data_IF_911814824905
#
_entry.id   IF_911814824905
#
_cell.length_a   1.000
_cell.length_b   1.000
_cell.length_c   1.000
_cell.angle_alpha   90.00
_cell.angle_beta   90.00
_cell.angle_gamma   90.00
#
_symmetry.space_group_name_H-M   'P 1'
#
loop_
_entity.id
_entity.type
_entity.pdbx_description
1 polymer ?
#
# COMPACT_ATOMS: atom_id res chain seq x y z
N UNK A 1 -0.57 8.69 15.63
CA UNK A 1 0.65 8.60 15.18
C UNK A 1 0.65 8.69 13.60
N UNK A 2 1.34 8.80 12.79
CA UNK A 2 1.69 9.14 11.28
C UNK A 2 2.39 8.23 11.24
N UNK A 3 1.91 6.75 10.60
CA UNK A 3 2.94 5.82 10.48
C UNK A 3 3.94 5.75 9.26
N UNK A 4 5.22 5.29 9.72
CA UNK A 4 6.50 5.59 8.45
C UNK A 4 6.15 4.90 7.57
N UNK A 5 6.04 5.48 6.10
CA UNK A 5 6.16 5.13 4.91
C UNK A 5 7.15 3.89 4.30
N UNK A 6 6.39 2.85 4.29
CA UNK A 6 7.35 1.94 4.22
C UNK A 6 7.62 1.56 2.32
N UNK A 7 8.84 0.48 1.85
CA UNK A 7 8.78 0.44 0.61
C UNK A 7 7.60 -0.86 0.27
N UNK A 8 7.41 -1.76 1.38
CA UNK A 8 6.27 -2.53 1.00
C UNK A 8 5.17 -2.04 0.62
N UNK A 9 4.32 -1.03 1.42
CA UNK A 9 3.41 -0.28 1.16
C UNK A 9 3.22 0.08 -0.54
N UNK A 10 4.17 0.54 -1.06
CA UNK A 10 4.43 1.76 -2.58
C UNK A 10 4.59 0.43 -3.15
N UNK A 11 5.26 -0.84 -2.62
CA UNK A 11 5.25 -2.15 -3.75
C UNK A 11 4.25 -2.37 -3.94
N UNK A 12 3.15 -2.76 -2.80
CA UNK A 12 1.46 -3.68 -2.82
C UNK A 12 0.83 -2.49 -4.22
N UNK A 13 1.11 -1.80 -3.30
CA UNK A 13 0.13 -0.53 -4.48
C UNK A 13 0.59 -0.78 -5.96
N UNK A 14 1.79 -1.00 -6.18
CA UNK A 14 2.11 -0.80 -7.89
C UNK A 14 1.63 -2.14 -8.38
N UNK A 15 1.78 -3.50 -7.59
CA UNK A 15 1.00 -4.98 -8.37
C UNK A 15 0.01 -5.00 -7.95
N UNK A 16 -0.98 -4.25 -6.65
CA UNK A 16 -2.23 -4.61 -5.93
C UNK A 16 -3.23 -5.25 -7.60
N UNK A 17 -4.15 -5.69 -7.80
CA UNK A 17 -4.66 -6.26 -9.01
C UNK A 17 -5.66 -4.91 -8.61
N UNK A 18 -6.41 -4.30 -7.55
CA UNK A 18 -6.94 -3.18 -7.17
C UNK A 18 -6.65 -2.19 -8.31
N UNK A 19 -4.91 -1.58 -8.73
CA UNK A 19 -4.88 -0.90 -9.50
C UNK A 19 -5.00 -1.17 -10.98
N UNK A 20 -4.33 -2.57 -11.07
CA UNK A 20 -4.14 -2.78 -12.52
C UNK A 20 -5.71 -3.51 -13.23
N UNK A 21 -6.70 -3.91 -12.50
CA UNK A 21 -8.10 -4.61 -13.06
C UNK A 21 -8.80 -2.59 -12.94
N UNK A 22 -8.48 -2.11 -12.35
CA UNK A 22 -8.38 -0.61 -11.68
C UNK A 22 -7.95 0.64 -12.46
N UNK A 23 -7.27 0.52 -13.64
CA UNK A 23 -6.48 1.77 -13.96
C UNK A 23 -8.00 2.44 -15.18
N UNK A 24 -9.33 1.38 -15.01
CA UNK A 24 -10.08 2.30 -15.21
C UNK A 24 -11.03 2.64 -13.93
N UNK A 25 -10.90 2.47 -12.91
CA UNK A 25 -11.35 2.81 -11.82
C UNK A 25 -10.59 3.58 -10.74
N UNK A 26 -9.55 4.02 -11.22
CA UNK A 26 -9.17 4.87 -10.45
C UNK A 26 -10.08 6.51 -11.46
N UNK A 27 -10.26 7.30 -9.80
CA UNK A 27 -10.66 8.42 -10.53
C UNK A 27 -9.69 8.67 -11.04
N UNK A 28 -9.86 9.84 -11.89
CA UNK A 28 -8.95 10.85 -12.71
C UNK A 28 -7.66 11.28 -12.03
N UNK A 29 -8.04 11.94 -10.33
CA UNK A 29 -7.02 12.62 -9.94
C UNK A 29 -6.00 11.18 -9.08
N UNK A 30 -6.64 10.56 -8.93
CA UNK A 30 -5.72 8.78 -8.22
C UNK A 30 -4.72 9.02 -9.66
N UNK A 31 -5.41 8.66 -10.79
CA UNK A 31 -4.36 8.04 -11.93
C UNK A 31 -3.44 8.84 -12.27
N UNK A 32 -3.67 10.27 -12.25
CA UNK A 32 -2.74 11.83 -12.37
C UNK A 32 -1.52 11.35 -11.12
N UNK A 33 -2.30 11.06 -9.54
CA UNK A 33 -1.24 11.40 -8.69
C UNK A 33 -0.53 9.83 -8.56
N UNK A 34 -1.13 8.65 -8.85
CA UNK A 34 -0.12 7.75 -8.92
C UNK A 34 0.79 7.69 -10.22
N UNK A 35 0.48 8.04 -11.16
CA UNK A 35 1.58 8.44 -12.49
C UNK A 35 2.62 9.15 -11.60
N UNK A 36 2.59 10.24 -10.96
CA UNK A 36 3.23 11.24 -10.61
C UNK A 36 4.01 10.26 -9.08
N UNK A 37 3.61 9.63 -8.62
CA UNK A 37 4.03 8.32 -7.90
C UNK A 37 5.44 7.45 -8.25
N UNK A 38 5.21 7.63 -9.71
CA UNK A 38 5.64 6.34 -10.33
C UNK A 38 7.19 6.95 -10.70
N UNK A 39 6.77 8.06 -11.69
CA UNK A 39 7.50 9.26 -12.37
C UNK A 39 8.37 9.56 -10.99
N UNK A 40 8.11 9.80 -10.18
CA UNK A 40 9.02 10.68 -8.44
C UNK A 40 10.39 9.05 -8.39
N UNK A 41 8.98 7.89 -8.35
CA UNK A 41 10.62 7.08 -7.98
C UNK A 41 11.40 6.52 -9.31
N UNK A 42 10.81 6.49 -10.15
CA UNK A 42 11.76 6.44 -11.85
C UNK A 42 13.12 7.14 -12.10
N UNK A 43 12.73 8.65 -11.22
CA UNK A 43 13.70 9.79 -11.46
C UNK A 43 14.71 9.38 -10.56
N UNK A 44 13.99 9.30 -8.99
CA UNK A 44 14.70 8.79 -8.12
C UNK A 44 16.23 7.83 -8.63
N UNK A 45 15.44 6.64 -8.89
CA UNK A 45 16.24 5.26 -9.33
C UNK A 45 17.54 5.78 -10.56
N UNK A 46 17.18 6.54 -11.71
CA UNK A 46 17.32 6.93 -12.74
C UNK A 46 19.09 7.85 -12.43
N UNK A 47 18.59 8.78 -11.12
CA UNK A 47 19.83 9.39 -10.65
C UNK A 47 20.89 8.30 -10.09
N UNK A 48 20.11 7.10 -9.65
CA UNK A 48 21.50 5.93 -8.62
C UNK A 48 21.24 5.14 -9.31
N UNK A 49 21.06 5.22 -10.48
CA UNK A 49 21.53 4.04 -11.64
C UNK A 49 21.11 2.89 -11.47
N UNK A 50 20.26 2.85 -11.25
CA UNK A 50 19.22 1.98 -10.41
C UNK A 50 17.70 1.55 -11.68
N UNK A 51 16.98 2.42 -12.35
CA UNK A 51 16.32 2.24 -13.02
C UNK A 51 15.71 0.98 -13.58
N UNK A 52 16.38 -0.02 -14.40
CA UNK A 52 16.11 -1.14 -14.78
C UNK A 52 15.62 -2.05 -13.56
N UNK A 53 15.30 -1.65 -12.38
CA UNK A 53 14.70 -2.10 -11.20
C UNK A 53 13.21 -2.13 -11.40
N UNK A 54 12.67 -1.31 -11.17
CA UNK A 54 11.26 -0.59 -11.78
C UNK A 54 10.64 -1.19 -12.99
N UNK A 55 11.50 -1.05 -14.11
CA UNK A 55 10.59 -1.88 -15.25
C UNK A 55 10.84 -3.07 -15.67
N UNK A 56 12.02 -4.07 -14.51
CA UNK A 56 11.81 -5.27 -14.54
C UNK A 56 11.18 -6.26 -14.27
N UNK A 57 10.16 -5.54 -12.81
CA UNK A 57 9.31 -5.73 -11.49
C UNK A 57 8.20 -5.42 -12.69
N UNK A 58 7.84 -4.73 -13.35
CA UNK A 58 6.68 -3.81 -14.17
C UNK A 58 6.34 -5.39 -15.35
N UNK A 59 7.75 -5.43 -15.73
CA UNK A 59 7.73 -6.89 -16.99
C UNK A 59 7.57 -8.07 -16.45
N UNK A 60 7.92 -8.02 -15.15
CA UNK A 60 8.15 -9.62 -14.62
C UNK A 60 7.78 -9.37 -13.40
N UNK A 61 6.36 -9.70 -12.51
CA UNK A 61 6.06 -9.33 -11.63
C UNK A 61 6.44 -10.41 -10.28
N UNK A 62 7.70 -11.24 -10.61
CA UNK A 62 7.90 -11.88 -10.20
C UNK A 62 8.21 -11.65 -8.60
N UNK A 63 7.78 -12.63 -7.49
CA UNK A 63 8.38 -11.97 -5.93
C UNK A 63 10.03 -11.96 -5.96
N UNK A 64 10.84 -12.13 -6.20
CA UNK A 64 12.13 -12.22 -6.50
C UNK A 64 12.35 -10.54 -6.74
N UNK A 65 11.62 -10.64 -8.11
CA UNK A 65 11.86 -9.15 -8.80
C UNK A 65 11.28 -7.87 -7.84
N UNK A 66 10.16 -8.16 -7.08
CA UNK A 66 9.60 -7.30 -6.12
C UNK A 66 10.18 -7.10 -5.23
N UNK A 67 10.77 -8.21 -4.37
CA UNK A 67 11.67 -7.95 -3.37
C UNK A 67 12.86 -6.81 -3.87
N UNK A 68 13.51 -6.88 -4.63
CA UNK A 68 14.74 -6.22 -5.19
C UNK A 68 14.47 -5.00 -5.27
N UNK A 69 13.15 -4.46 -6.21
CA UNK A 69 12.50 -3.50 -5.86
C UNK A 69 12.55 -2.37 -4.28
N UNK A 70 11.78 -3.33 -3.74
CA UNK A 70 11.49 -2.94 -2.31
C UNK A 70 12.72 -2.57 -1.51
N UNK A 71 13.76 -3.60 -1.75
CA UNK A 71 14.62 -3.55 -0.72
C UNK A 71 15.40 -1.81 -1.83
N UNK A 72 15.94 -1.60 -2.70
CA UNK A 72 16.22 -0.73 -3.17
C UNK A 72 15.65 1.02 -3.26
N UNK A 73 14.07 0.42 -3.07
CA UNK A 73 13.37 1.41 -2.79
C UNK A 73 13.41 1.81 -1.12
N UNK A 74 13.30 0.66 -0.37
CA UNK A 74 13.60 1.02 1.04
C UNK A 74 14.78 1.79 1.32
N UNK A 75 15.97 1.41 0.78
CA UNK A 75 17.28 1.80 0.59
C UNK A 75 17.41 3.62 0.20
N UNK A 76 16.49 3.95 -0.50
CA UNK A 76 16.24 5.25 -1.10
C UNK A 76 15.92 5.89 -0.35
N UNK A 77 14.74 5.59 0.63
CA UNK A 77 13.57 6.19 1.55
C UNK A 77 14.72 6.36 2.95
N UNK A 78 15.38 5.59 3.06
CA UNK A 78 16.11 5.55 4.51
C UNK A 78 17.09 6.79 4.05
N UNK A 79 17.84 6.57 3.14
CA UNK A 79 18.88 7.45 2.58
C UNK A 79 18.61 8.93 2.50
N UNK A 80 17.37 9.15 1.98
CA UNK A 80 17.01 10.33 1.16
C UNK A 80 15.66 11.20 1.90
N UNK A 81 15.72 11.56 3.17
CA UNK A 81 14.11 12.20 3.32
C UNK A 81 13.56 13.21 2.65
N UNK A 82 14.31 14.00 1.78
CA UNK A 82 13.39 14.24 1.08
C UNK A 82 12.83 13.52 -0.07
N UNK A 83 13.10 12.51 -0.51
CA UNK A 83 12.77 11.69 -1.34
C UNK A 83 11.26 10.75 -0.44
N UNK A 84 11.68 10.47 0.82
CA UNK A 84 11.29 9.89 1.53
C UNK A 84 9.80 10.48 2.11
N UNK A 85 9.78 11.79 2.34
CA UNK A 85 8.47 12.52 2.75
C UNK A 85 7.80 12.99 1.12
N UNK A 86 8.33 13.27 -0.08
CA UNK A 86 7.71 13.38 -0.98
C UNK A 86 6.67 11.84 -1.26
N UNK A 87 7.40 10.74 -0.93
CA UNK A 87 6.54 9.59 -1.43
C UNK A 87 5.50 9.55 -0.46
N UNK A 88 5.70 9.79 0.64
CA UNK A 88 4.42 9.87 2.00
C UNK A 88 3.70 10.86 1.52
N UNK A 89 3.79 12.02 1.00
CA UNK A 89 2.47 12.63 0.70
C UNK A 89 1.85 12.60 -0.71
N UNK A 90 2.60 11.56 -1.41
CA UNK A 90 2.00 11.26 -2.44
C UNK A 90 0.93 9.95 -2.29
N UNK A 91 1.59 8.78 -1.69
CA UNK A 91 0.63 7.79 -0.71
C UNK A 91 -0.59 8.58 -0.44
N UNK A 92 -0.20 9.18 1.14
CA UNK A 92 -1.52 10.10 1.92
C UNK A 92 -2.51 10.84 0.78
N UNK A 93 -2.05 11.36 -0.24
CA UNK A 93 -2.89 12.13 -1.30
C UNK A 93 -3.85 11.02 -1.96
N UNK A 94 -2.90 10.04 -2.63
CA UNK A 94 -3.57 8.83 -3.10
C UNK A 94 -4.88 8.40 -2.22
N UNK A 95 -4.72 7.80 -0.64
CA UNK A 95 -5.46 7.03 0.27
C UNK A 95 -6.50 8.19 0.45
N UNK A 96 -6.80 9.46 -0.01
CA UNK A 96 -7.85 10.24 0.12
C UNK A 96 -8.73 10.29 -0.92
N UNK A 97 -7.93 10.07 -2.02
CA UNK A 97 -8.45 10.23 -3.23
C UNK A 97 -9.23 8.90 -3.98
N UNK A 98 -8.95 7.64 -2.85
CA UNK A 98 -9.65 6.24 -3.32
C UNK A 98 -9.63 4.75 -2.08
N UNK A 99 -10.89 4.48 -1.96
CA UNK A 99 -11.34 3.91 -0.73
C UNK A 99 -10.46 2.98 -0.92
N UNK A 100 -10.09 1.90 -1.96
CA UNK A 100 -9.39 1.04 -2.24
C UNK A 100 -7.51 1.20 -2.28
N UNK A 101 -7.53 1.79 -2.42
CA UNK A 101 -6.16 2.36 -1.97
C UNK A 101 -5.99 2.48 -0.64
N UNK A 102 -6.76 3.37 -0.06
CA UNK A 102 -6.49 3.35 1.61
C UNK A 102 -6.68 1.54 2.10
N UNK A 103 -7.28 0.86 1.16
CA UNK A 103 -7.26 -0.44 1.44
C UNK A 103 -6.30 -1.07 1.67
N UNK A 104 -5.62 -0.84 0.05
CA UNK A 104 -4.55 -1.25 0.18
C UNK A 104 -3.37 -1.14 1.05
N UNK A 105 -2.99 0.06 1.37
CA UNK A 105 -2.10 0.54 2.32
C UNK A 105 -2.19 0.05 3.75
N UNK A 106 -3.71 0.35 4.00
CA UNK A 106 -4.14 -0.42 5.60
C UNK A 106 -2.83 -2.13 5.31
N UNK A 107 -3.66 -3.06 4.54
CA UNK A 107 -3.24 -4.11 4.40
C UNK A 107 -1.95 -4.61 4.71
N UNK A 108 -1.19 -3.16 3.71
CA UNK A 108 0.38 -3.86 3.96
C UNK A 108 1.25 -3.32 5.62
N UNK A 109 0.61 -2.62 6.12
CA UNK A 109 1.05 -2.04 7.88
C UNK A 109 1.10 -3.14 8.39
N UNK A 110 2.62 -4.14 8.03
CA UNK A 110 2.95 -4.89 9.16
C UNK A 110 3.21 -4.00 10.38
N UNK A 111 2.16 -4.64 11.22
CA UNK A 111 2.24 -4.01 12.92
C UNK A 111 3.60 -4.63 13.44
N UNK A 112 4.40 -4.10 13.21
CA UNK A 112 5.66 -4.41 14.04
C UNK A 112 5.84 -4.43 15.65
N UNK A 113 4.44 -3.49 16.51
CA UNK A 113 4.51 -3.75 17.30
C UNK A 113 3.04 -4.02 17.87
N UNK A 114 2.17 -3.73 19.26
CA UNK A 114 1.26 -4.72 19.55
C UNK A 114 -0.48 -3.83 18.85
N UNK A 115 -0.99 -4.33 17.76
CA UNK A 115 -2.19 -3.75 17.30
C UNK A 115 -3.37 -3.90 18.57
N UNK A 116 -3.40 -2.43 18.54
CA UNK A 116 -4.27 -2.07 19.32
C UNK A 116 -5.87 -1.41 18.20
N UNK A 117 -6.83 -2.39 17.99
CA UNK A 117 -8.31 -2.13 17.37
C UNK A 117 -9.04 -1.52 18.87
N UNK A 118 -9.68 -0.76 18.69
CA UNK A 118 -10.91 -0.53 19.37
C UNK A 118 -12.08 -1.40 19.27
N UNK A 119 -12.77 -0.99 18.59
CA UNK A 119 -13.78 -1.62 18.04
C UNK A 119 -14.46 -1.55 16.37
N UNK A 120 -13.90 -2.86 16.13
CA UNK A 120 -14.43 -3.19 14.16
C UNK A 120 -15.58 -3.56 14.29
N UNK A 121 -16.50 -2.81 14.08
CA UNK A 121 -18.31 -3.04 13.66
C UNK A 121 -18.04 -3.42 11.99
N UNK A 122 -18.31 -4.58 11.42
CA UNK A 122 -18.65 -5.00 10.42
C UNK A 122 -20.70 -5.16 10.08
N UNK A 123 -20.89 -3.90 9.34
CA UNK A 123 -22.15 -4.22 8.49
C UNK A 123 -22.87 -4.43 7.06
N UNK A 124 -23.27 -5.84 7.08
CA UNK A 124 -24.03 -6.31 5.62
C UNK A 124 -24.65 -5.43 5.66
N UNK A 125 -24.77 -5.09 4.02
CA UNK A 125 -26.31 -4.54 3.22
C UNK A 125 -27.09 -5.02 2.41
N UNK A 126 -26.96 -6.62 2.39
CA UNK A 126 -27.74 -7.36 1.55
C UNK A 126 -27.77 -9.09 2.42
N UNK A 127 -29.14 -9.16 2.37
CA UNK A 127 -29.94 -10.25 2.47
C UNK A 127 -29.36 -11.75 2.21
N UNK A 128 -27.96 -12.10 2.01
CA UNK A 128 -27.62 -13.23 1.51
C UNK A 128 -26.20 -13.45 2.67
N UNK A 129 -25.99 -14.68 1.99
CA UNK A 129 -24.96 -16.06 2.60
C UNK A 129 -23.51 -15.31 2.15
N UNK A 130 -23.03 -14.22 2.37
CA UNK A 130 -21.54 -13.48 2.79
C UNK A 130 -20.75 -14.09 3.54
N UNK A 131 -19.96 -15.30 3.04
CA UNK A 131 -18.65 -15.51 3.70
C UNK A 131 -18.21 -13.92 3.57
N UNK A 132 -17.46 -13.50 5.40
CA UNK A 132 -16.72 -12.27 5.50
C UNK A 132 -15.74 -12.98 6.20
N UNK A 133 -14.61 -12.56 5.71
CA UNK A 133 -13.37 -12.70 6.65
C UNK A 133 -12.83 -10.94 6.97
N UNK A 134 -12.96 -10.74 8.20
CA UNK A 134 -13.00 -9.69 9.05
C UNK A 134 -11.18 -9.35 9.19
N UNK A 135 -10.24 -10.28 8.72
CA UNK A 135 -8.76 -9.91 8.98
C UNK A 135 -8.39 -11.03 8.40
N UNK A 136 -7.27 -11.13 7.86
CA UNK A 136 -6.37 -11.99 7.25
C UNK A 136 -4.71 -11.38 7.14
N UNK A 137 -4.11 -12.64 7.53
CA UNK A 137 -2.58 -12.72 7.51
C UNK A 137 -1.95 -11.53 8.09
N UNK A 138 -2.45 -11.07 9.03
CA UNK A 138 -2.19 -10.00 10.50
C UNK A 138 -0.68 -11.07 11.35
N UNK A 139 0.48 -10.36 10.72
CA UNK A 139 1.68 -10.52 11.89
C UNK A 139 1.69 -9.20 12.87
N UNK A 140 1.47 -9.35 14.28
CA UNK A 140 1.88 -8.39 15.20
C UNK A 140 2.55 -8.92 16.26
N UNK A 141 2.79 -8.55 17.41
CA UNK A 141 3.48 -8.82 18.56
C UNK A 141 2.71 -9.08 19.17
N UNK A 142 1.42 -8.65 19.53
CA UNK A 142 0.32 -8.79 20.63
C UNK A 142 -0.88 -8.22 19.90
N UNK A 143 -2.08 -8.90 19.54
CA UNK A 143 -3.29 -7.99 19.21
C UNK A 143 -4.11 -7.99 20.23
N UNK A 144 -4.83 -6.85 20.61
CA UNK A 144 -5.75 -6.22 21.38
C UNK A 144 -6.65 -5.50 20.32
N UNK A 145 -8.05 -6.44 20.51
CA UNK A 145 -9.17 -6.14 20.04
C UNK A 145 -10.25 -5.99 20.68
N UNK A 146 -11.18 -4.93 21.19
CA UNK A 146 -12.25 -4.80 21.67
C UNK A 146 -13.14 -5.75 21.22
N UNK A 147 -14.32 -5.10 21.02
CA UNK A 147 -15.79 -5.65 20.86
C UNK A 147 -15.55 -5.82 18.44
N UNK A 148 -15.73 -6.77 18.58
CA UNK A 148 -16.11 -7.63 16.86
C UNK A 148 -17.36 -7.77 16.60
N UNK A 149 -17.93 -7.27 15.91
CA UNK A 149 -19.17 -7.10 15.89
C UNK A 149 -19.85 -6.82 14.92
N UNK A 150 -20.34 -8.25 14.35
CA UNK A 150 -21.19 -8.98 12.72
C UNK A 150 -22.54 -8.18 12.99
N UNK A 151 -22.86 -7.30 11.87
CA UNK A 151 -24.05 -6.95 11.95
C UNK A 151 -24.57 -7.76 10.30
N UNK A 152 -25.82 -7.88 10.50
CA UNK A 152 -26.49 -8.61 9.36
C UNK A 152 -27.83 -7.77 8.62
#
# INVERSE_FOLDING_TARGET
MVEPLTAAVIVSLFFSEAIKEGGKALGKGAADTFTLLINTIREKFKAEGTEGLLTRAENQPTEANKTKLQDELQTQIDADEAFAQKLKDLVALLQAQDATIRQVVLSEIELSDDLKAKDINQKATRDGSVNQEMIKEVKAKSIDVGNLNQEA
#
